data_IF_443735650911
#
_entry.id   IF_443735650911
#
_cell.length_a   1.000
_cell.length_b   1.000
_cell.length_c   1.000
_cell.angle_alpha   90.00
_cell.angle_beta   90.00
_cell.angle_gamma   90.00
#
_symmetry.space_group_name_H-M   'P 1'
#
loop_
_entity.id
_entity.type
_entity.pdbx_description
1 polymer ?
#
# COMPACT_ATOMS: atom_id res chain seq x y z
N UNK A 1 -8.79 -33.43 10.08
CA UNK A 1 -10.46 -33.14 8.88
C UNK A 1 -10.49 -32.59 8.08
N UNK A 2 -11.68 -32.71 7.25
CA UNK A 2 -11.66 -32.58 6.16
C UNK A 2 -13.31 -31.35 5.96
N UNK A 3 -13.60 -30.30 5.11
CA UNK A 3 -14.78 -29.51 4.96
C UNK A 3 -15.02 -29.51 3.49
N UNK A 4 -16.68 -29.62 3.06
CA UNK A 4 -16.61 -29.03 1.71
C UNK A 4 -17.41 -27.87 1.52
N UNK A 5 -17.34 -26.68 1.06
CA UNK A 5 -17.73 -25.50 0.52
C UNK A 5 -18.09 -26.15 -0.55
N UNK A 6 -19.58 -25.57 -1.43
CA UNK A 6 -20.39 -26.06 -2.19
C UNK A 6 -21.15 -24.70 -2.61
N UNK A 7 -22.04 -24.67 -3.38
CA UNK A 7 -23.25 -23.89 -4.03
C UNK A 7 -24.41 -24.76 -3.69
N UNK A 8 -25.71 -24.40 -3.14
CA UNK A 8 -26.77 -24.69 -2.71
C UNK A 8 -27.31 -25.82 -3.71
N UNK A 9 -27.15 -25.63 -5.14
CA UNK A 9 -27.61 -25.86 -6.61
C UNK A 9 -27.30 -27.49 -6.52
N UNK A 10 -26.36 -27.67 -5.90
CA UNK A 10 -25.41 -28.73 -6.43
C UNK A 10 -25.15 -29.73 -4.76
N UNK A 11 -26.17 -29.90 -3.94
CA UNK A 11 -26.17 -29.94 -2.86
C UNK A 11 -25.99 -31.89 -2.71
N UNK A 12 -26.92 -32.27 -3.54
CA UNK A 12 -27.13 -33.65 -4.16
C UNK A 12 -25.64 -33.99 -4.27
N UNK A 13 -24.77 -34.06 -5.41
CA UNK A 13 -23.28 -34.03 -5.62
C UNK A 13 -22.28 -33.81 -4.14
N UNK A 14 -22.63 -32.97 -3.47
CA UNK A 14 -21.91 -32.93 -2.56
C UNK A 14 -22.06 -33.58 -1.32
N UNK A 15 -22.99 -34.31 -0.82
CA UNK A 15 -23.52 -35.55 -0.32
C UNK A 15 -22.41 -36.64 -0.63
N UNK A 16 -23.18 -37.07 -1.58
CA UNK A 16 -22.52 -38.42 -2.04
C UNK A 16 -20.59 -38.35 -2.11
N UNK A 17 -20.37 -36.89 -2.13
CA UNK A 17 -18.71 -36.55 -2.19
C UNK A 17 -18.49 -37.11 -0.99
N UNK A 18 -19.17 -36.53 0.13
CA UNK A 18 -19.09 -36.07 1.96
C UNK A 18 -19.05 -37.97 2.19
N UNK A 19 -20.08 -38.39 1.96
CA UNK A 19 -19.77 -39.81 2.53
C UNK A 19 -18.90 -40.54 1.85
N UNK A 20 -18.31 -40.89 0.51
CA UNK A 20 -17.38 -41.20 0.15
C UNK A 20 -15.93 -40.59 0.63
N UNK A 21 -15.69 -38.92 1.13
CA UNK A 21 -14.26 -39.11 1.42
C UNK A 21 -14.19 -39.33 2.96
N UNK A 22 -15.15 -39.44 4.28
CA UNK A 22 -15.39 -39.82 5.35
C UNK A 22 -15.22 -41.75 4.93
N UNK A 23 -15.71 -42.04 4.24
CA UNK A 23 -15.62 -43.21 4.26
C UNK A 23 -13.73 -43.86 3.64
N UNK A 24 -13.59 -43.20 2.82
CA UNK A 24 -11.96 -43.63 2.90
C UNK A 24 -11.09 -42.34 3.07
N UNK A 25 -11.18 -41.74 4.14
CA UNK A 25 -10.55 -40.33 5.41
C UNK A 25 -9.80 -42.00 6.08
N UNK A 26 -8.19 -41.49 5.76
CA UNK A 26 -7.21 -42.25 6.62
C UNK A 26 -6.28 -41.47 7.38
N UNK A 27 -6.45 -41.45 8.51
CA UNK A 27 -5.40 -40.72 9.23
C UNK A 27 -3.61 -40.86 8.81
N UNK A 28 -3.37 -40.26 8.42
CA UNK A 28 -1.17 -40.36 8.65
C UNK A 28 -0.73 -40.36 9.51
N UNK A 29 -0.29 -41.04 10.34
CA UNK A 29 0.80 -40.54 11.51
C UNK A 29 1.90 -39.59 11.14
N UNK A 30 1.79 -38.17 11.95
CA UNK A 30 3.29 -37.74 11.59
C UNK A 30 2.57 -36.53 10.47
N UNK A 31 1.34 -36.55 9.89
CA UNK A 31 0.93 -35.87 8.50
C UNK A 31 1.16 -34.65 8.85
N UNK A 32 0.98 -34.04 10.39
CA UNK A 32 0.85 -32.53 11.29
C UNK A 32 2.38 -32.33 11.69
N UNK A 33 3.07 -31.68 11.54
CA UNK A 33 3.95 -31.17 11.95
C UNK A 33 3.85 -31.23 13.89
N UNK A 34 4.57 -31.21 14.44
CA UNK A 34 4.26 -30.97 15.62
C UNK A 34 4.69 -29.39 16.25
N UNK A 35 3.75 -29.01 16.81
CA UNK A 35 3.88 -27.20 17.29
C UNK A 35 5.46 -26.97 17.75
N UNK A 36 5.91 -26.87 17.37
CA UNK A 36 7.45 -26.50 17.59
C UNK A 36 7.52 -24.61 17.69
N UNK A 37 7.33 -23.98 19.10
CA UNK A 37 7.00 -22.75 19.72
C UNK A 37 6.82 -21.74 18.35
N UNK A 38 5.89 -20.50 19.41
CA UNK A 38 5.14 -19.73 18.62
C UNK A 38 5.62 -18.53 17.65
N UNK A 39 6.52 -18.70 17.20
CA UNK A 39 7.43 -17.72 16.53
C UNK A 39 7.59 -18.34 15.18
N UNK A 40 7.73 -19.72 14.71
CA UNK A 40 7.97 -19.95 13.17
C UNK A 40 7.04 -20.59 12.28
N UNK A 41 5.61 -20.55 13.18
CA UNK A 41 4.41 -21.32 12.10
C UNK A 41 3.56 -20.42 11.75
N UNK A 42 3.69 -19.07 12.07
CA UNK A 42 2.58 -17.95 11.25
C UNK A 42 3.13 -18.09 9.54
N UNK A 43 3.05 -18.93 8.92
CA UNK A 43 2.91 -19.00 7.56
C UNK A 43 2.10 -20.45 7.20
N UNK A 44 1.88 -21.07 7.96
CA UNK A 44 1.30 -22.46 7.59
C UNK A 44 -0.45 -22.10 8.00
N UNK A 45 -0.98 -22.42 7.28
CA UNK A 45 -2.37 -22.41 7.21
C UNK A 45 -3.20 -24.01 7.85
N UNK A 46 -3.18 -24.08 8.85
CA UNK A 46 -3.39 -25.58 9.50
C UNK A 46 -4.48 -25.50 9.44
N UNK A 47 -6.08 -25.12 8.78
CA UNK A 47 -6.86 -25.41 8.12
C UNK A 47 -6.86 -25.63 6.36
N UNK A 48 -6.24 -25.19 5.93
CA UNK A 48 -5.72 -25.73 4.23
C UNK A 48 -4.83 -26.90 4.21
N UNK A 49 -3.41 -26.49 5.19
CA UNK A 49 -2.44 -27.42 4.90
C UNK A 49 -1.26 -27.22 3.91
N UNK A 50 -1.16 -25.64 3.51
CA UNK A 50 -0.86 -25.23 2.61
C UNK A 50 0.24 -23.76 3.35
N UNK A 51 1.28 -24.02 2.65
CA UNK A 51 2.48 -22.98 3.66
C UNK A 51 1.86 -21.30 2.99
N UNK A 52 1.11 -20.70 3.81
CA UNK A 52 0.83 -19.57 3.61
C UNK A 52 2.26 -18.41 3.39
N UNK A 53 2.65 -18.13 2.27
CA UNK A 53 3.95 -16.98 1.44
C UNK A 53 2.99 -15.58 1.97
N UNK A 54 3.76 -14.88 2.73
CA UNK A 54 3.68 -13.77 3.09
C UNK A 54 5.02 -12.97 2.88
N UNK A 55 4.51 -11.89 2.64
CA UNK A 55 5.65 -10.59 1.58
C UNK A 55 6.23 -10.39 2.95
N UNK A 56 7.80 -10.43 2.79
CA UNK A 56 8.72 -9.54 3.68
C UNK A 56 8.37 -9.03 4.21
N UNK A 57 7.52 -7.52 3.34
CA UNK A 57 7.23 -6.48 3.81
C UNK A 57 5.99 -5.66 3.32
N UNK A 58 5.02 -5.26 3.68
CA UNK A 58 4.28 -4.06 2.40
C UNK A 58 4.24 -2.84 2.82
N UNK A 59 3.75 -1.76 1.82
CA UNK A 59 3.94 -0.31 2.05
C UNK A 59 2.61 0.12 0.93
N UNK A 60 2.98 1.06 0.64
CA UNK A 60 1.65 1.96 0.10
C UNK A 60 2.51 2.32 -0.94
N UNK A 61 1.61 2.57 -2.18
CA UNK A 61 2.12 4.02 -2.88
C UNK A 61 0.47 3.98 -3.91
N UNK A 62 1.07 5.17 -5.05
CA UNK A 62 -0.35 5.57 -5.03
C UNK A 62 -0.02 5.61 -7.20
N UNK A 63 -1.10 5.19 -7.57
CA UNK A 63 -1.53 5.40 -9.19
C UNK A 63 -1.07 6.87 -9.81
N UNK A 64 -0.38 6.71 -10.55
CA UNK A 64 -0.17 8.04 -11.18
C UNK A 64 -0.29 8.55 -12.66
N UNK A 65 -1.02 7.11 -13.38
CA UNK A 65 -1.49 7.39 -14.64
C UNK A 65 -2.18 6.09 -15.31
N UNK A 66 -2.84 6.42 -16.55
CA UNK A 66 -3.39 5.34 -16.98
C UNK A 66 -3.11 3.73 -17.63
N UNK A 67 -2.08 3.76 -17.55
CA UNK A 67 -1.14 3.08 -17.31
C UNK A 67 -0.71 2.15 -16.08
N UNK A 68 -1.37 2.55 -15.23
CA UNK A 68 -1.46 1.68 -13.96
C UNK A 68 0.30 2.37 -13.04
N UNK A 69 0.69 3.03 -13.46
CA UNK A 69 1.99 2.76 -12.90
C UNK A 69 2.02 3.53 -11.53
N UNK A 70 2.72 3.07 -10.51
CA UNK A 70 2.45 3.51 -9.11
C UNK A 70 4.03 4.42 -8.91
N UNK A 71 3.61 5.42 -7.84
CA UNK A 71 5.14 6.09 -7.39
C UNK A 71 4.92 5.35 -5.99
N UNK A 72 6.01 5.38 -4.82
CA UNK A 72 6.19 4.56 -4.01
C UNK A 72 7.41 4.99 -3.37
N UNK A 73 8.18 4.90 -2.20
CA UNK A 73 9.07 4.92 -1.59
C UNK A 73 10.05 3.89 -2.15
N UNK A 74 11.30 4.26 -2.46
CA UNK A 74 12.33 3.31 -2.86
C UNK A 74 13.21 2.58 -1.77
N UNK A 75 13.66 3.13 -0.72
CA UNK A 75 14.25 2.06 0.18
C UNK A 75 14.06 1.18 0.62
N UNK A 76 14.84 -0.10 0.03
CA UNK A 76 14.88 -1.31 0.20
C UNK A 76 13.95 -1.76 -0.45
N UNK A 77 13.27 -1.92 -2.16
CA UNK A 77 12.48 -2.24 -3.08
C UNK A 77 13.64 -3.22 -3.85
N UNK A 78 14.89 -2.79 -3.87
CA UNK A 78 16.17 -3.39 -4.85
C UNK A 78 15.99 -5.13 -3.85
N UNK A 79 16.09 -4.61 -2.84
CA UNK A 79 16.06 -5.83 -1.78
C UNK A 79 15.06 -7.19 -2.15
N UNK A 80 14.18 -6.49 -2.59
CA UNK A 80 12.99 -7.95 -3.36
C UNK A 80 13.12 -8.67 -4.54
N UNK A 81 12.85 -9.96 -4.38
CA UNK A 81 13.32 -10.70 -5.72
C UNK A 81 11.85 -10.53 -6.18
N UNK A 82 10.81 -9.82 -5.80
CA UNK A 82 9.28 -9.79 -6.70
C UNK A 82 8.96 -8.82 -6.22
N UNK A 83 7.74 -7.74 -6.50
CA UNK A 83 7.27 -6.49 -6.29
C UNK A 83 5.86 -7.55 -6.39
N UNK A 84 4.56 -6.86 -6.02
CA UNK A 84 3.07 -7.42 -5.89
C UNK A 84 2.54 -5.94 -5.96
N UNK A 85 1.24 -5.21 -6.47
CA UNK A 85 0.67 -4.30 -5.98
C UNK A 85 -0.16 -5.26 -5.71
N UNK A 86 -1.78 -5.14 -4.68
CA UNK A 86 -2.61 -5.11 -4.73
C UNK A 86 -2.67 -6.69 -4.67
N UNK A 87 -1.56 -7.71 -3.89
CA UNK A 87 -1.75 -8.89 -3.79
C UNK A 87 -1.26 -10.11 -5.10
N UNK A 88 -1.64 -9.09 -5.88
CA UNK A 88 -1.79 -10.03 -7.12
C UNK A 88 -1.63 -9.96 -8.62
N UNK A 89 -0.84 -8.44 -9.09
CA UNK A 89 -0.27 -8.11 -10.00
C UNK A 89 1.23 -7.76 -9.71
N UNK A 90 2.01 -8.36 -10.51
CA UNK A 90 3.35 -8.06 -10.71
C UNK A 90 4.06 -7.19 -10.87
N UNK A 91 4.68 -5.96 -10.61
CA UNK A 91 5.53 -4.90 -11.09
C UNK A 91 7.05 -4.99 -10.74
N UNK A 92 7.67 -4.22 -11.93
CA UNK A 92 9.02 -3.99 -11.60
C UNK A 92 9.35 -2.58 -11.44
N UNK A 93 10.29 -2.27 -10.95
CA UNK A 93 11.05 -0.84 -10.88
C UNK A 93 11.21 0.04 -12.42
N UNK A 94 10.70 0.68 -12.73
CA UNK A 94 10.74 1.07 -13.75
C UNK A 94 11.87 2.40 -13.80
N UNK A 95 11.69 2.98 -12.65
CA UNK A 95 12.67 4.55 -11.97
C UNK A 95 12.98 4.42 -10.27
N UNK A 96 14.39 4.85 -9.91
CA UNK A 96 14.61 5.36 -9.03
C UNK A 96 15.27 6.58 -8.72
N UNK A 97 14.91 7.43 -7.81
CA UNK A 97 15.49 8.79 -7.12
C UNK A 97 15.90 8.94 -6.14
N UNK A 98 17.16 8.33 -5.54
CA UNK A 98 18.02 7.83 -4.33
C UNK A 98 17.77 9.13 -3.46
N UNK A 99 17.86 10.26 -4.08
CA UNK A 99 18.17 11.55 -3.17
C UNK A 99 16.92 11.95 -2.52
N UNK A 100 15.80 11.54 -3.42
CA UNK A 100 14.23 11.88 -3.04
C UNK A 100 13.68 10.59 -2.27
N UNK A 101 14.15 9.68 -2.39
CA UNK A 101 13.69 8.24 -1.95
C UNK A 101 12.58 7.73 -2.56
N UNK A 102 12.29 8.30 -3.75
CA UNK A 102 11.62 8.36 -4.77
C UNK A 102 11.58 6.87 -5.29
N UNK A 103 10.29 6.36 -6.27
CA UNK A 103 10.16 5.01 -7.10
C UNK A 103 9.14 4.98 -7.71
N UNK A 104 9.16 4.80 -8.97
CA UNK A 104 8.28 4.78 -9.95
C UNK A 104 8.16 3.00 -10.64
N UNK A 105 6.71 2.17 -9.92
CA UNK A 105 6.73 1.40 -10.57
C UNK A 105 5.96 1.15 -11.89
N UNK A 106 6.43 -0.35 -12.65
CA UNK A 106 5.43 -0.23 -14.07
C UNK A 106 4.81 -1.67 -13.72
N UNK A 107 3.66 -2.06 -14.46
CA UNK A 107 2.99 -3.59 -14.22
C UNK A 107 3.48 -4.19 -15.29
N UNK A 108 3.96 -5.43 -15.40
CA UNK A 108 4.16 -6.24 -15.83
C UNK A 108 3.32 -6.73 -17.13
N UNK A 109 2.25 -6.17 -16.77
CA UNK A 109 1.03 -6.54 -17.83
C UNK A 109 -0.06 -5.44 -18.23
N UNK A 110 -1.07 -5.49 -18.92
CA UNK A 110 -1.67 -3.86 -19.13
C UNK A 110 -2.67 -3.86 -18.17
N UNK A 111 -2.64 -3.19 -17.14
CA UNK A 111 -3.40 -2.85 -16.20
C UNK A 111 -3.65 -1.40 -16.48
N UNK A 112 -5.11 -1.34 -15.87
CA UNK A 112 -5.91 0.48 -16.07
C UNK A 112 -6.31 0.09 -14.47
N UNK A 113 -6.00 1.33 -13.49
CA UNK A 113 -6.29 2.02 -12.15
C UNK A 113 -7.65 2.34 -11.87
N UNK A 114 -8.36 1.99 -11.00
CA UNK A 114 -10.04 2.92 -11.17
C UNK A 114 -10.04 4.23 -11.02
N UNK A 115 -8.68 4.93 -10.67
CA UNK A 115 -8.59 6.44 -10.62
C UNK A 115 -7.06 6.56 -10.37
N UNK A 116 -6.46 7.88 -10.64
CA UNK A 116 -5.26 8.42 -10.61
C UNK A 116 -5.10 9.41 -9.62
N UNK A 117 -3.58 9.81 -8.81
CA UNK A 117 -3.75 11.08 -8.23
C UNK A 117 -4.01 12.28 -9.27
N UNK A 118 -4.46 13.38 -8.13
CA UNK A 118 -4.58 14.86 -9.03
C UNK A 118 -4.46 15.24 -8.20
N UNK A 119 -3.04 16.26 -8.40
CA UNK A 119 -2.08 17.44 -7.92
C UNK A 119 -2.31 18.62 -7.64
N UNK A 120 -2.56 19.44 -6.37
CA UNK A 120 -2.11 20.91 -6.30
C UNK A 120 -0.77 20.87 -6.52
N UNK A 121 -0.73 22.46 -6.99
CA UNK A 121 0.72 23.30 -6.41
C UNK A 121 0.28 24.08 -5.41
N UNK A 122 -0.53 24.79 -4.71
CA UNK A 122 -0.90 24.70 -3.56
C UNK A 122 -0.35 24.09 -2.39
N UNK A 123 0.07 24.52 -1.30
CA UNK A 123 0.69 23.78 0.12
C UNK A 123 -0.31 24.30 0.76
N UNK A 124 -1.24 23.70 2.14
CA UNK A 124 -1.56 24.33 2.51
C UNK A 124 -0.94 24.78 3.88
N UNK A 125 -1.95 26.28 4.68
CA UNK A 125 -0.89 26.64 5.70
C UNK A 125 -0.74 25.89 6.83
N UNK A 126 0.33 26.33 7.56
CA UNK A 126 0.77 25.54 9.18
C UNK A 126 -0.84 25.38 9.72
N UNK A 127 -0.87 24.52 10.36
CA UNK A 127 -2.66 24.49 11.15
C UNK A 127 -3.22 23.91 10.47
N UNK A 128 -3.54 23.76 8.97
CA UNK A 128 -4.48 23.35 8.54
C UNK A 128 -4.74 21.53 8.31
N UNK A 129 -5.64 21.37 8.16
CA UNK A 129 -5.98 19.97 8.08
C UNK A 129 -5.09 19.28 6.74
N UNK A 130 -5.09 17.65 7.09
CA UNK A 130 -4.29 17.27 5.64
C UNK A 130 -4.59 15.85 6.12
N UNK A 131 -5.20 14.71 5.16
CA UNK A 131 -4.89 13.61 5.45
C UNK A 131 -4.19 12.60 4.55
N UNK A 132 -3.93 11.56 5.38
CA UNK A 132 -2.44 10.32 5.10
C UNK A 132 -3.30 9.51 4.49
N UNK A 133 -3.72 8.76 3.07
CA UNK A 133 -4.09 7.79 2.83
C UNK A 133 -3.38 6.76 2.33
N UNK A 134 -2.83 5.14 3.02
CA UNK A 134 -2.17 4.72 2.96
C UNK A 134 -2.82 2.95 3.45
N UNK A 135 -2.01 2.26 3.50
CA UNK A 135 -1.86 0.91 3.98
C UNK A 135 -1.42 0.47 5.06
N UNK A 136 -1.78 0.89 6.37
CA UNK A 136 -1.03 1.01 7.27
C UNK A 136 -1.04 -1.01 7.89
N UNK A 137 -0.13 -1.36 8.72
CA UNK A 137 -0.28 -3.08 9.49
C UNK A 137 0.15 -3.21 8.18
N UNK A 138 1.05 -3.17 7.13
CA UNK A 138 1.66 -3.72 6.32
C UNK A 138 0.72 -4.42 5.42
N UNK A 139 -0.62 -4.15 5.35
CA UNK A 139 -1.73 -4.41 4.09
C UNK A 139 -2.92 -5.85 5.27
N UNK A 140 -2.45 -6.10 6.01
CA UNK A 140 -3.22 -6.51 6.96
C UNK A 140 -4.86 -6.10 7.15
N UNK A 141 -5.20 -5.14 6.48
CA UNK A 141 -6.40 -4.17 5.93
C UNK A 141 -6.37 -4.90 5.06
N UNK A 142 -7.91 -5.37 4.36
CA UNK A 142 -8.39 -5.44 2.87
C UNK A 142 -8.41 -4.31 2.25
N UNK A 143 -8.37 -2.89 2.52
CA UNK A 143 -8.56 -1.33 2.13
C UNK A 143 -7.50 -0.54 2.85
N UNK A 144 -7.54 0.60 1.77
CA UNK A 144 -6.70 1.85 2.60
C UNK A 144 -7.72 2.87 3.34
N UNK A 145 -6.82 3.35 4.74
CA UNK A 145 -7.25 3.92 5.39
C UNK A 145 -7.25 5.13 4.89
N UNK A 146 -7.65 6.23 5.70
CA UNK A 146 -7.59 7.48 5.75
C UNK A 146 -7.47 8.04 7.21
N UNK A 147 -5.79 8.67 7.71
CA UNK A 147 -5.63 9.26 9.06
C UNK A 147 -5.57 10.22 8.40
N UNK A 148 -6.24 11.23 9.66
CA UNK A 148 -6.50 12.61 9.68
C UNK A 148 -5.07 13.27 10.53
N UNK A 149 -4.69 14.87 9.85
CA UNK A 149 -3.52 14.79 10.52
C UNK A 149 -3.47 16.42 9.96
N UNK A 150 -2.29 17.32 11.07
CA UNK A 150 -2.32 19.08 10.68
C UNK A 150 -0.69 19.18 10.33
N UNK A 151 -1.08 20.03 8.93
CA UNK A 151 0.33 20.57 8.08
C UNK A 151 0.85 21.24 9.48
N UNK A 152 2.37 21.30 9.61
CA UNK A 152 3.16 21.83 10.15
C UNK A 152 4.38 22.63 10.14
N UNK A 153 5.39 21.91 8.80
CA UNK A 153 6.20 22.98 8.63
C UNK A 153 6.19 22.53 7.49
N UNK A 154 7.31 23.32 6.62
CA UNK A 154 7.55 23.71 5.26
C UNK A 154 8.71 22.96 4.63
N UNK A 155 9.30 22.26 5.82
CA UNK A 155 10.67 21.91 5.69
C UNK A 155 10.97 20.55 6.63
N UNK A 156 11.47 19.86 6.36
CA UNK A 156 12.08 18.80 7.26
C UNK A 156 12.61 19.05 8.55
N UNK A 157 13.34 18.30 9.14
CA UNK A 157 13.87 18.26 10.60
C UNK A 157 15.50 19.12 10.55
N UNK A 158 16.29 18.76 9.44
CA UNK A 158 16.81 19.38 8.98
C UNK A 158 17.38 20.41 7.86
N UNK A 159 15.73 21.05 7.35
CA UNK A 159 15.62 22.45 6.58
C UNK A 159 15.24 22.18 5.07
N UNK A 160 15.79 20.87 4.81
CA UNK A 160 15.51 20.58 3.52
C UNK A 160 13.96 21.08 2.60
N UNK A 161 13.87 21.52 1.95
CA UNK A 161 12.41 22.26 1.56
C UNK A 161 12.44 21.67 0.58
N UNK A 162 12.51 20.65 -0.25
CA UNK A 162 11.50 19.62 -0.94
C UNK A 162 10.50 18.67 -0.07
N UNK A 163 10.88 18.88 1.18
CA UNK A 163 10.32 18.15 1.78
C UNK A 163 8.92 19.10 2.99
N UNK A 164 8.22 18.40 3.88
CA UNK A 164 7.19 19.21 4.70
C UNK A 164 6.82 18.36 5.81
N UNK A 165 6.62 18.59 6.78
CA UNK A 165 6.31 17.85 8.44
C UNK A 165 5.02 17.66 8.15
N UNK A 166 4.20 17.01 8.92
CA UNK A 166 2.71 16.87 9.20
C UNK A 166 2.88 15.90 10.52
N UNK A 167 1.69 16.05 11.10
CA UNK A 167 1.49 15.25 12.71
C UNK A 167 0.11 14.39 12.06
N UNK A 168 0.32 13.21 12.08
CA UNK A 168 -0.67 11.74 11.85
C UNK A 168 0.06 10.52 12.75
N UNK A 169 -0.37 10.01 13.44
CA UNK A 169 0.14 8.96 13.69
C UNK A 169 0.14 7.56 12.54
N UNK A 170 0.75 7.26 12.45
CA UNK A 170 1.63 6.29 11.29
C UNK A 170 1.98 4.62 11.87
N UNK A 171 1.83 3.59 11.12
CA UNK A 171 2.00 2.45 11.40
C UNK A 171 2.77 2.50 10.56
N UNK A 172 3.13 0.73 10.41
CA UNK A 172 3.99 -0.19 9.46
C UNK A 172 3.15 -0.29 8.27
N UNK A 173 3.83 0.02 6.98
CA UNK A 173 2.80 -0.36 5.96
C UNK A 173 2.43 1.10 5.03
N UNK A 174 2.37 2.23 6.48
CA UNK A 174 1.67 3.76 5.53
C UNK A 174 2.82 4.52 4.52
N UNK A 175 4.24 3.93 5.11
CA UNK A 175 5.64 4.73 3.89
C UNK A 175 4.51 4.32 2.44
N UNK A 176 4.97 5.33 1.52
CA UNK A 176 4.56 5.37 0.06
C UNK A 176 3.08 6.00 0.09
N UNK A 177 2.03 6.45 1.37
CA UNK A 177 0.88 7.00 1.08
C UNK A 177 1.25 7.98 1.04
N UNK A 178 -0.15 8.48 0.23
CA UNK A 178 -0.68 9.85 -0.49
C UNK A 178 -1.02 11.01 0.79
N UNK A 179 -0.71 12.23 0.83
CA UNK A 179 -0.96 13.16 1.91
C UNK A 179 -2.06 14.07 0.95
N UNK A 180 -3.10 14.20 1.42
CA UNK A 180 -4.34 15.07 0.44
C UNK A 180 -4.79 16.01 1.63
N UNK A 181 -5.08 16.88 0.75
CA UNK A 181 -5.41 18.56 1.64
C UNK A 181 -7.25 18.37 1.70
N UNK A 182 -7.39 19.20 2.67
CA UNK A 182 -9.53 19.04 2.46
C UNK A 182 -10.17 19.40 1.52
N UNK A 183 -9.58 19.26 0.02
CA UNK A 183 -10.17 19.30 -1.26
C UNK A 183 -9.72 18.10 -1.43
N UNK A 184 -9.36 17.34 -1.58
CA UNK A 184 -8.93 15.70 -1.48
C UNK A 184 -8.05 15.93 -3.38
N UNK A 185 -7.09 17.00 -3.16
CA UNK A 185 -6.05 17.19 -3.86
C UNK A 185 -4.57 16.57 -3.09
N UNK A 186 -3.79 16.05 -3.94
CA UNK A 186 -2.44 15.29 -3.63
C UNK A 186 -1.63 16.68 -3.47
N UNK A 187 -0.82 16.38 -2.29
CA UNK A 187 -0.04 17.34 -2.13
C UNK A 187 1.47 16.69 -2.09
N UNK A 188 1.61 15.61 -1.36
CA UNK A 188 2.83 14.98 -1.12
C UNK A 188 3.13 13.77 -0.76
N UNK A 189 4.00 12.98 -1.11
CA UNK A 189 3.94 11.39 -0.46
C UNK A 189 5.04 11.45 0.86
N UNK A 190 4.56 10.25 1.38
CA UNK A 190 4.93 10.12 2.82
C UNK A 190 5.92 9.11 2.45
N UNK A 191 7.21 9.55 3.25
CA UNK A 191 8.23 8.65 3.46
C UNK A 191 8.62 8.37 5.02
N UNK A 192 8.69 7.15 5.53
CA UNK A 192 9.56 6.90 6.56
C UNK A 192 10.85 6.70 6.66
N UNK A 193 11.65 7.25 7.68
CA UNK A 193 13.20 7.56 7.35
C UNK A 193 13.34 6.46 8.65
N UNK A 194 14.54 5.34 8.59
CA UNK A 194 15.02 4.32 9.49
C UNK A 194 15.10 4.66 10.94
N UNK A 195 15.52 5.74 10.98
CA UNK A 195 15.66 6.91 12.26
C UNK A 195 14.48 7.27 12.59
N UNK A 196 13.21 7.52 12.36
CA UNK A 196 11.80 7.69 13.00
C UNK A 196 11.14 7.24 13.60
N UNK A 197 11.15 7.05 14.83
CA UNK A 197 9.89 6.10 16.15
C UNK A 197 9.06 6.24 15.12
N UNK A 198 8.04 5.19 15.15
CA UNK A 198 6.74 4.75 15.43
C UNK A 198 6.19 5.92 16.34
N UNK A 199 5.21 6.71 16.06
CA UNK A 199 4.79 8.02 16.72
C UNK A 199 5.38 9.23 16.65
N UNK A 200 6.08 9.38 16.08
CA UNK A 200 6.90 10.74 16.11
C UNK A 200 5.45 11.78 15.68
N UNK A 201 5.43 13.22 16.31
CA UNK A 201 4.69 13.82 15.52
C UNK A 201 4.55 14.87 14.63
N UNK A 202 6.48 14.32 13.98
CA UNK A 202 6.38 14.89 12.91
C UNK A 202 6.97 13.64 11.95
N UNK A 203 5.96 13.69 11.16
CA UNK A 203 6.10 12.61 9.97
C UNK A 203 6.30 13.42 8.71
N UNK A 204 6.83 13.32 7.78
CA UNK A 204 8.15 13.52 6.88
C UNK A 204 7.12 13.38 5.33
N UNK A 205 6.90 14.12 4.43
CA UNK A 205 6.33 14.10 2.96
C UNK A 205 7.57 14.46 1.87
N UNK A 206 7.60 14.09 0.86
CA UNK A 206 7.91 15.15 -0.49
C UNK A 206 7.08 15.87 -0.82
N UNK A 207 7.15 16.80 -0.68
CA UNK A 207 6.05 17.52 -1.85
C UNK A 207 5.60 17.35 -3.09
N UNK A 208 5.05 17.25 -3.51
CA UNK A 208 4.44 17.24 -5.04
C UNK A 208 4.56 17.86 -6.17
N UNK A 209 5.17 18.84 -5.82
CA UNK A 209 6.56 19.88 -6.73
C UNK A 209 7.89 19.07 -7.21
N UNK A 210 8.60 18.65 -5.89
CA UNK A 210 9.43 17.74 -6.28
C UNK A 210 8.90 16.26 -6.79
N UNK A 211 8.39 15.66 -6.73
CA UNK A 211 7.26 14.48 -7.25
C UNK A 211 7.44 15.22 -9.08
N UNK A 212 6.72 15.91 -9.09
CA UNK A 212 6.78 16.67 -10.33
C UNK A 212 7.77 16.81 -11.43
N UNK A 213 8.29 17.55 -10.37
CA UNK A 213 9.58 17.77 -11.30
C UNK A 213 10.05 16.34 -11.31
N UNK A 214 10.34 15.28 -10.79
CA UNK A 214 10.95 14.20 -11.04
C UNK A 214 10.49 13.41 -11.98
N UNK A 215 9.22 13.33 -11.80
CA UNK A 215 8.48 12.54 -13.29
C UNK A 215 8.64 13.57 -14.38
N UNK A 216 8.99 14.63 -14.58
CA UNK A 216 9.09 15.41 -15.90
C UNK A 216 10.57 15.29 -16.60
N UNK A 217 11.81 15.52 -15.36
CA UNK A 217 12.64 14.99 -15.89
C UNK A 217 13.62 13.58 -16.54
N UNK A 218 12.23 12.28 -15.91
CA UNK A 218 12.17 11.25 -16.34
C UNK A 218 11.17 10.77 -18.20
N UNK A 219 11.04 12.13 -18.16
CA UNK A 219 10.39 12.19 -19.82
C UNK A 219 9.10 11.76 -20.27
N UNK A 220 8.40 11.26 -19.47
CA UNK A 220 7.31 10.54 -19.85
C UNK A 220 5.66 10.68 -19.04
N UNK A 221 6.13 11.44 -18.52
CA UNK A 221 5.14 11.35 -16.91
C UNK A 221 4.84 12.79 -16.41
N UNK A 222 3.56 12.92 -16.30
CA UNK A 222 3.10 14.42 -15.40
C UNK A 222 1.79 14.22 -14.88
N UNK A 223 1.89 14.81 -13.79
CA UNK A 223 0.66 14.22 -12.73
C UNK A 223 -0.27 15.12 -13.03
N UNK A 224 -1.66 14.53 -12.97
CA UNK A 224 -2.65 14.85 -13.99
C UNK A 224 -2.99 16.04 -12.44
N UNK A 225 -3.32 17.28 -13.24
CA UNK A 225 -3.75 18.93 -11.88
C UNK A 225 -5.19 18.87 -11.75
N UNK A 226 -5.57 19.01 -10.85
CA UNK A 226 -6.31 19.11 -10.00
C UNK A 226 -6.41 20.44 -9.73
N UNK A 227 -8.07 21.48 -10.22
CA UNK A 227 -8.57 22.88 -9.70
C UNK A 227 -9.47 22.79 -8.66
N UNK A 228 -9.73 21.54 -7.82
CA UNK A 228 -10.57 21.67 -6.67
C UNK A 228 -9.94 22.53 -5.25
N UNK A 229 -10.82 23.65 -5.12
CA UNK A 229 -10.74 24.29 -4.07
C UNK A 229 -10.95 24.62 -3.30
N UNK A 230 -12.98 23.66 -3.20
CA UNK A 230 -13.74 23.51 -1.84
C UNK A 230 -13.41 22.65 -1.45
N UNK A 231 -13.71 22.53 0.25
CA UNK A 231 -13.19 21.45 0.88
C UNK A 231 -14.50 20.51 1.05
N UNK A 232 -14.05 19.13 1.14
CA UNK A 232 -14.79 18.06 0.88
C UNK A 232 -14.81 17.51 2.23
N UNK A 233 -15.87 16.84 2.75
CA UNK A 233 -16.38 16.06 3.41
C UNK A 233 -15.27 14.77 3.72
N UNK A 234 -14.67 14.32 4.37
CA UNK A 234 -13.54 13.26 4.89
C UNK A 234 -14.43 12.06 4.36
N UNK A 235 -15.40 11.60 4.49
CA UNK A 235 -16.00 10.21 3.61
C UNK A 235 -15.64 10.40 2.30
N UNK A 236 -15.78 11.55 1.57
CA UNK A 236 -15.87 11.90 0.02
C UNK A 236 -13.82 11.96 -0.13
N UNK A 237 -13.03 12.56 0.38
CA UNK A 237 -11.70 12.13 0.42
C UNK A 237 -11.30 10.38 0.43
N UNK A 238 -11.67 10.38 1.41
CA UNK A 238 -11.34 8.69 1.98
C UNK A 238 -11.83 7.82 0.69
N UNK A 239 -12.95 8.31 0.31
CA UNK A 239 -13.61 7.58 -1.15
C UNK A 239 -12.34 7.51 -2.52
N UNK A 240 -12.34 8.60 -2.58
CA UNK A 240 -11.14 9.12 -3.92
C UNK A 240 -9.64 8.57 -3.39
N UNK A 241 -9.28 8.47 -2.48
CA UNK A 241 -8.44 8.06 -1.89
C UNK A 241 -7.91 6.53 -2.00
N UNK A 242 -8.82 5.92 -1.52
CA UNK A 242 -8.88 4.20 -1.84
C UNK A 242 -9.30 3.68 -2.89
N UNK A 243 -9.45 4.46 -4.51
CA UNK A 243 -9.67 4.01 -5.74
C UNK A 243 -7.72 4.30 -6.01
N UNK A 244 -6.63 5.79 -5.73
CA UNK A 244 -5.58 5.75 -6.36
C UNK A 244 -4.66 5.15 -5.50
N UNK A 245 -4.85 4.41 -3.84
CA UNK A 245 -4.06 4.08 -3.09
C UNK A 245 -3.75 2.60 -3.58
N UNK A 246 -2.23 2.19 -3.47
CA UNK A 246 -1.87 0.90 -4.08
C UNK A 246 -1.17 0.21 -2.96
N UNK A 247 -1.58 -0.94 -2.18
CA UNK A 247 -0.72 -1.64 -1.67
C UNK A 247 0.20 -3.01 -2.62
N UNK A 248 1.74 -2.27 -1.92
CA UNK A 248 3.08 -2.65 -2.47
C UNK A 248 3.57 -3.79 -1.85
N UNK A 249 3.56 -5.11 -2.26
CA UNK A 249 4.42 -6.12 -1.47
C UNK A 249 5.65 -6.37 -2.26
N UNK A 250 6.50 -6.70 -1.17
CA UNK A 250 8.28 -6.98 -1.65
C UNK A 250 8.41 -8.74 -0.92
N UNK A 251 8.23 -9.37 -1.68
CA UNK A 251 8.69 -10.92 -1.49
C UNK A 251 10.17 -11.60 -1.80
N UNK A 252 10.10 -12.35 -0.98
CA UNK A 252 12.13 -13.04 -1.02
C UNK A 252 11.66 -13.96 -1.89
N UNK A 253 12.83 -14.76 -2.28
CA UNK A 253 13.10 -16.03 -2.82
C UNK A 253 12.24 -17.10 -1.78
#
# INVERSE_FOLDING_TARGET
GFGLIWPDDEDFIAKRLLVKMRLEFESIPGALRERTTANEDQNFNEYLGFELRRPKYSRSGLFIDDEAKIITQSSGLSECSRLTANGIYDYSIFIENSDLDLAILTPNQNLKPLSIIEYTSALPKIGDKVALASFPYQGKLNRSTLSEGIFREMADLRGDRKKFRFSVSTELGDSGGGIFDTSGNFIGLHITHPSSKENSDAQIAIKVGEINKFLHETGSLELKRSYRTKPLDLGKIEFMANKVTALISCWEN
#
